data_IF_072439232495
#
_entry.id   IF_072439232495
#
_cell.length_a   1.000
_cell.length_b   1.000
_cell.length_c   1.000
_cell.angle_alpha   90.00
_cell.angle_beta   90.00
_cell.angle_gamma   90.00
#
_symmetry.space_group_name_H-M   'P 1'
#
loop_
_entity.id
_entity.type
_entity.pdbx_description
1 polymer ?
#
# COMPACT_ATOMS: atom_id res chain seq x y z
N UNK A 1 -21.18 -16.62 -4.60
CA UNK A 1 -21.62 -17.82 -5.16
C UNK A 1 -21.36 -19.08 -4.56
N UNK A 2 -21.25 -19.53 -3.10
CA UNK A 2 -21.24 -20.60 -2.52
C UNK A 2 -22.08 -20.98 -1.60
N UNK A 3 -22.96 -19.54 -1.06
CA UNK A 3 -24.41 -19.25 -0.64
C UNK A 3 -25.33 -19.58 -1.37
N UNK A 4 -25.24 -18.98 -2.59
CA UNK A 4 -26.48 -19.32 -3.61
C UNK A 4 -26.26 -20.59 -4.15
N UNK A 5 -25.68 -21.63 -3.72
CA UNK A 5 -25.49 -23.25 -3.99
C UNK A 5 -26.16 -23.83 -2.94
N UNK A 6 -26.74 -22.99 -1.59
CA UNK A 6 -26.57 -23.78 -0.50
C UNK A 6 -25.88 -24.69 -0.04
N UNK A 7 -24.50 -23.94 0.11
CA UNK A 7 -23.09 -24.26 0.99
C UNK A 7 -23.48 -23.19 2.21
N UNK A 8 -23.25 -23.78 3.09
CA UNK A 8 -23.47 -22.75 4.74
C UNK A 8 -21.71 -22.41 4.25
N UNK A 9 -21.23 -21.38 3.76
CA UNK A 9 -20.24 -20.71 3.63
C UNK A 9 -20.00 -19.39 4.13
N UNK A 10 -19.46 -18.72 4.65
CA UNK A 10 -19.50 -17.04 5.18
C UNK A 10 -17.88 -16.85 4.91
N UNK A 11 -18.04 -15.27 4.51
CA UNK A 11 -16.59 -14.88 4.34
C UNK A 11 -15.75 -14.14 5.46
N UNK A 12 -14.63 -15.27 5.73
CA UNK A 12 -13.89 -15.22 7.03
C UNK A 12 -12.88 -14.26 6.98
N UNK A 13 -12.67 -13.40 6.03
CA UNK A 13 -11.30 -12.02 5.71
C UNK A 13 -10.13 -13.03 5.74
N UNK A 14 -9.00 -12.40 6.25
CA UNK A 14 -7.80 -13.05 6.42
C UNK A 14 -6.92 -13.06 7.28
N UNK A 15 -6.76 -14.15 7.96
CA UNK A 15 -5.93 -14.44 9.61
C UNK A 15 -4.82 -13.29 9.74
N UNK A 16 -4.09 -12.54 8.95
CA UNK A 16 -3.22 -10.85 9.79
C UNK A 16 -4.14 -10.07 9.94
N UNK A 17 -5.33 -9.88 9.54
CA UNK A 17 -6.54 -9.43 10.75
C UNK A 17 -6.23 -9.05 11.98
N UNK A 18 -5.85 -10.43 12.36
CA UNK A 18 -5.62 -10.32 14.19
C UNK A 18 -4.29 -10.09 14.48
N UNK A 19 -3.28 -9.79 13.58
CA UNK A 19 -1.84 -9.41 13.87
C UNK A 19 -1.37 -8.49 14.98
N UNK A 20 -2.84 -7.79 15.41
CA UNK A 20 -2.79 -6.70 16.10
C UNK A 20 -2.43 -7.18 17.62
N UNK A 21 -2.93 -8.63 17.94
CA UNK A 21 -2.75 -9.26 19.35
C UNK A 21 -1.29 -9.53 19.71
N UNK A 22 -0.56 -9.53 18.44
CA UNK A 22 0.82 -10.29 18.64
C UNK A 22 1.69 -8.96 18.51
N UNK A 23 1.86 -7.83 17.59
CA UNK A 23 2.20 -6.95 17.16
C UNK A 23 1.68 -5.91 17.40
N UNK A 24 0.90 -5.56 18.63
CA UNK A 24 0.55 -3.82 18.42
C UNK A 24 1.42 -2.95 19.23
N UNK A 25 1.29 -2.11 18.57
CA UNK A 25 2.06 -0.65 19.19
C UNK A 25 1.44 0.50 19.47
N UNK A 26 1.46 1.05 20.57
CA UNK A 26 0.68 2.05 20.82
C UNK A 26 1.73 3.09 20.59
N UNK A 27 2.65 3.24 20.18
CA UNK A 27 3.67 4.44 19.82
C UNK A 27 3.54 4.28 18.38
N UNK A 28 3.05 5.20 17.62
CA UNK A 28 3.43 5.28 16.14
C UNK A 28 4.64 6.72 15.95
N UNK A 29 5.71 5.76 15.46
CA UNK A 29 6.66 6.71 14.71
C UNK A 29 6.20 7.63 13.39
N UNK A 30 6.65 8.74 13.19
CA UNK A 30 6.78 9.86 12.09
C UNK A 30 7.17 9.31 10.98
N UNK A 31 6.89 7.83 11.22
CA UNK A 31 7.53 6.89 9.23
C UNK A 31 5.96 7.05 8.16
N UNK A 32 6.44 7.22 7.18
CA UNK A 32 5.54 6.48 5.73
C UNK A 32 6.02 5.53 4.97
N UNK A 33 5.31 4.92 5.04
CA UNK A 33 5.66 3.98 4.00
C UNK A 33 5.51 3.68 2.91
N UNK A 34 5.67 3.74 1.27
CA UNK A 34 5.11 3.33 0.32
C UNK A 34 5.90 1.76 -0.15
N UNK A 35 5.31 1.03 -0.22
CA UNK A 35 4.98 -0.45 -0.44
C UNK A 35 4.20 -0.71 -1.83
N UNK A 36 5.70 -0.73 -2.84
CA UNK A 36 4.98 -1.07 -3.94
C UNK A 36 3.61 -0.30 -4.74
N UNK A 37 3.39 1.29 -4.48
CA UNK A 37 2.89 1.86 -4.82
C UNK A 37 2.23 2.26 -6.31
N UNK A 38 0.65 1.50 -6.86
CA UNK A 38 0.33 1.74 -8.08
C UNK A 38 0.56 3.31 -8.62
N UNK A 39 1.28 3.09 -9.86
CA UNK A 39 1.19 4.10 -10.68
C UNK A 39 1.88 2.92 -12.14
N UNK A 40 1.69 4.01 -13.18
CA UNK A 40 1.86 4.16 -14.71
C UNK A 40 2.62 5.15 -15.33
N UNK A 41 3.38 4.69 -15.68
CA UNK A 41 4.21 6.11 -16.83
C UNK A 41 3.66 5.39 -18.27
N UNK A 42 3.26 6.21 -18.88
CA UNK A 42 2.84 6.16 -20.16
C UNK A 42 4.27 7.10 -21.29
N UNK A 43 4.95 6.64 -22.68
CA UNK A 43 5.98 7.03 -23.02
C UNK A 43 5.47 7.02 -24.46
N UNK A 44 4.60 8.08 -24.49
CA UNK A 44 3.84 8.88 -25.69
C UNK A 44 4.51 10.59 -25.62
N UNK A 45 4.79 11.19 -26.32
CA UNK A 45 5.75 11.87 -27.06
C UNK A 45 4.74 13.72 -25.98
N UNK A 46 3.62 13.33 -25.63
CA UNK A 46 3.35 14.64 -25.08
C UNK A 46 3.33 14.40 -23.53
N UNK A 47 3.24 13.04 -23.17
CA UNK A 47 3.66 12.52 -21.72
C UNK A 47 5.23 12.97 -21.09
N UNK A 48 6.14 12.32 -22.42
CA UNK A 48 7.68 12.55 -22.48
C UNK A 48 8.33 14.31 -22.18
N UNK A 49 7.19 15.15 -22.97
CA UNK A 49 7.59 16.35 -22.75
C UNK A 49 6.77 17.22 -21.40
N UNK A 50 5.82 16.84 -21.11
CA UNK A 50 5.40 17.27 -20.17
C UNK A 50 5.62 16.85 -18.86
N UNK A 51 6.52 15.29 -18.56
CA UNK A 51 7.10 14.59 -17.48
C UNK A 51 8.54 15.89 -17.41
N UNK A 52 9.07 15.93 -18.45
CA UNK A 52 10.51 17.09 -18.72
C UNK A 52 10.43 18.22 -18.03
N UNK A 53 9.13 18.73 -18.39
CA UNK A 53 8.88 20.48 -17.76
C UNK A 53 9.07 20.14 -16.74
N UNK A 54 7.52 19.23 -16.26
CA UNK A 54 7.52 19.25 -14.70
C UNK A 54 8.64 19.06 -13.55
N UNK A 55 9.64 18.05 -14.40
CA UNK A 55 10.94 17.30 -13.51
C UNK A 55 12.19 19.06 -13.27
N UNK A 56 11.96 19.66 -14.82
CA UNK A 56 12.71 21.14 -14.26
C UNK A 56 11.89 21.52 -13.05
N UNK A 57 10.85 21.64 -12.62
CA UNK A 57 10.19 22.59 -12.00
C UNK A 57 10.44 21.96 -10.72
N UNK A 58 10.65 20.58 -10.43
CA UNK A 58 10.31 19.84 -9.35
C UNK A 58 11.95 19.33 -9.61
N UNK A 59 12.73 19.56 -9.78
CA UNK A 59 14.04 18.30 -10.17
C UNK A 59 14.42 17.92 -8.15
N UNK A 60 14.29 18.65 -7.31
CA UNK A 60 15.03 18.57 -5.92
C UNK A 60 14.28 17.26 -5.52
N UNK A 61 12.54 17.36 -5.40
CA UNK A 61 11.94 16.28 -4.67
C UNK A 61 11.82 14.99 -5.48
N UNK A 62 11.40 15.04 -6.61
CA UNK A 62 12.11 14.12 -8.01
C UNK A 62 13.31 13.15 -7.30
N UNK A 63 14.16 14.14 -7.59
CA UNK A 63 15.76 13.48 -7.14
C UNK A 63 15.89 13.16 -5.59
N UNK A 64 15.50 13.64 -4.65
CA UNK A 64 15.26 12.49 -3.78
C UNK A 64 14.24 11.03 -3.76
N UNK A 65 13.45 11.52 -3.69
CA UNK A 65 12.37 10.02 -4.03
C UNK A 65 13.35 9.34 -5.54
N UNK A 66 13.40 9.65 -6.29
CA UNK A 66 14.46 8.30 -7.06
C UNK A 66 15.44 8.11 -6.84
N UNK A 67 16.33 8.54 -5.82
CA UNK A 67 17.22 8.12 -5.22
C UNK A 67 17.21 7.09 -4.06
N UNK A 68 15.28 7.12 -3.46
CA UNK A 68 15.16 6.45 -2.46
C UNK A 68 14.63 5.10 -2.91
N UNK A 69 13.79 5.51 -4.33
CA UNK A 69 12.84 4.72 -4.71
C UNK A 69 13.83 3.29 -5.06
N UNK A 70 12.94 2.07 -4.96
CA UNK A 70 13.84 0.52 -4.76
C UNK A 70 13.99 0.08 -6.89
N UNK A 71 13.32 1.13 -7.45
CA UNK A 71 13.00 1.03 -9.18
C UNK A 71 14.50 0.68 -9.36
N UNK A 72 14.96 -0.82 -10.48
CA UNK A 72 16.22 -0.86 -11.39
C UNK A 72 16.62 -0.37 -12.35
N UNK A 73 15.65 0.65 -12.95
CA UNK A 73 16.17 1.68 -13.47
C UNK A 73 17.00 2.91 -12.77
N UNK A 74 17.66 3.42 -13.74
CA UNK A 74 18.93 4.32 -13.36
C UNK A 74 18.79 5.75 -14.33
N UNK A 75 19.97 6.45 -13.56
CA UNK A 75 19.54 7.96 -14.34
C UNK A 75 18.31 8.48 -14.81
N UNK A 76 18.32 9.54 -16.12
CA UNK A 76 17.24 10.17 -16.50
C UNK A 76 15.64 9.41 -16.56
N UNK A 77 16.03 8.69 -17.14
CA UNK A 77 14.57 7.53 -17.31
C UNK A 77 13.99 7.09 -15.47
N UNK A 78 14.89 6.84 -14.51
CA UNK A 78 14.19 6.78 -13.57
C UNK A 78 13.43 7.81 -13.11
N UNK A 79 13.95 9.31 -13.08
CA UNK A 79 13.63 10.61 -12.69
C UNK A 79 12.31 10.71 -13.53
N UNK A 80 12.39 10.39 -14.58
CA UNK A 80 11.36 11.00 -15.53
C UNK A 80 9.56 9.49 -15.07
N UNK A 81 10.16 8.46 -14.64
CA UNK A 81 9.15 7.33 -13.87
C UNK A 81 8.42 8.65 -12.70
N UNK A 82 9.40 8.47 -11.80
CA UNK A 82 9.44 8.81 -10.71
C UNK A 82 8.40 10.60 -10.89
N UNK A 83 8.67 11.01 -11.84
CA UNK A 83 8.21 11.95 -11.97
C UNK A 83 6.42 12.38 -12.44
N UNK A 84 6.38 11.45 -13.01
CA UNK A 84 4.62 10.78 -12.98
C UNK A 84 4.20 10.35 -11.52
N UNK A 85 5.18 9.48 -10.87
CA UNK A 85 5.07 9.16 -9.13
C UNK A 85 4.26 10.59 -8.81
N UNK A 86 5.61 11.30 -8.29
CA UNK A 86 5.24 12.61 -7.44
C UNK A 86 4.19 13.39 -8.01
N UNK A 87 3.92 13.30 -9.51
CA UNK A 87 3.36 14.67 -9.87
C UNK A 87 1.71 14.01 -9.36
N UNK A 88 0.99 13.08 -9.61
CA UNK A 88 0.47 12.24 -9.05
C UNK A 88 0.00 12.31 -7.68
N UNK A 89 0.84 11.59 -6.71
CA UNK A 89 0.72 11.22 -5.58
C UNK A 89 0.83 12.49 -4.54
N UNK A 90 1.56 13.64 -5.23
CA UNK A 90 1.68 14.86 -4.48
C UNK A 90 0.44 15.82 -4.38
N UNK A 91 -0.96 15.28 -4.74
CA UNK A 91 -1.96 15.71 -5.05
C UNK A 91 -3.11 15.60 -3.76
N UNK A 92 -2.49 14.20 -3.47
CA UNK A 92 -3.33 13.28 -1.99
C UNK A 92 -2.16 13.66 -0.44
N UNK A 93 -0.84 14.25 -0.95
CA UNK A 93 0.11 13.55 -0.13
C UNK A 93 0.94 14.99 -0.07
N UNK A 94 0.86 15.92 1.18
CA UNK A 94 2.30 16.63 1.28
C UNK A 94 3.58 16.29 0.65
N UNK A 95 4.39 17.40 0.28
CA UNK A 95 5.53 16.94 -0.21
C UNK A 95 6.55 16.13 0.52
N UNK A 96 6.72 16.65 1.76
CA UNK A 96 7.30 16.26 2.72
C UNK A 96 6.81 15.43 3.07
N UNK A 97 5.89 14.65 2.92
CA UNK A 97 5.55 12.81 3.32
C UNK A 97 6.20 12.05 2.07
N UNK A 98 6.24 12.59 0.92
CA UNK A 98 6.78 11.77 -0.08
C UNK A 98 8.38 11.73 -0.20
N UNK A 99 8.97 12.79 0.43
CA UNK A 99 10.65 13.15 0.13
C UNK A 99 10.74 12.34 1.45
N UNK A 100 10.07 12.30 2.61
CA UNK A 100 10.49 11.47 4.04
C UNK A 100 10.51 9.93 4.05
N UNK A 101 9.33 9.78 3.09
CA UNK A 101 8.75 8.09 3.06
C UNK A 101 9.81 7.69 2.99
N UNK A 102 10.01 6.12 3.34
CA UNK A 102 10.73 5.05 3.29
C UNK A 102 9.56 4.14 1.75
N UNK A 103 10.62 3.60 0.65
CA UNK A 103 9.70 3.23 -0.46
C UNK A 103 9.99 1.42 -0.37
N UNK A 104 10.35 0.91 -0.50
CA UNK A 104 9.96 -0.68 -0.63
C UNK A 104 9.55 -1.36 -1.68
N UNK A 105 10.30 -2.36 -2.92
CA UNK A 105 9.85 -2.67 -3.77
C UNK A 105 9.66 -4.47 -3.37
N UNK A 106 8.43 -4.69 -2.91
CA UNK A 106 8.73 -6.51 -2.15
C UNK A 106 8.33 -7.50 -3.27
N UNK A 107 8.29 -6.78 -4.75
CA UNK A 107 8.29 -7.87 -6.10
C UNK A 107 9.38 -8.11 -6.50
N UNK A 108 10.13 -6.90 -6.05
CA UNK A 108 11.74 -7.41 -7.03
C UNK A 108 12.76 -8.43 -6.44
N UNK A 109 12.75 -9.02 -7.96
CA UNK A 109 13.99 -10.10 -7.65
C UNK A 109 14.78 -10.35 -6.89
N UNK A 110 15.95 -8.67 -6.98
CA UNK A 110 16.68 -8.36 -6.14
C UNK A 110 16.26 -8.15 -4.44
N UNK A 111 15.22 -7.67 -4.16
CA UNK A 111 14.77 -7.44 -2.73
C UNK A 111 14.61 -9.21 -2.50
N UNK A 112 14.09 -10.17 -2.64
CA UNK A 112 13.78 -11.50 -2.51
C UNK A 112 14.98 -11.99 -2.66
N UNK A 113 16.40 -11.76 -3.73
CA UNK A 113 17.64 -12.38 -3.43
C UNK A 113 18.38 -11.84 -2.35
N UNK A 114 17.97 -10.15 -1.25
CA UNK A 114 19.00 -10.39 -0.25
C UNK A 114 18.80 -11.49 1.10
N UNK A 115 17.58 -12.02 0.79
CA UNK A 115 17.11 -12.96 1.53
C UNK A 115 17.32 -14.50 1.07
N UNK A 116 18.23 -15.06 0.85
CA UNK A 116 18.78 -15.99 0.47
C UNK A 116 18.24 -17.51 0.82
N UNK A 117 17.71 -17.79 2.25
CA UNK A 117 16.77 -18.43 2.92
C UNK A 117 15.55 -17.91 3.53
N UNK A 118 15.18 -19.41 4.01
CA UNK A 118 13.61 -19.24 4.34
C UNK A 118 13.74 -18.58 5.52
N UNK A 119 14.85 -18.76 6.70
CA UNK A 119 15.15 -18.23 7.72
C UNK A 119 15.20 -16.25 7.41
N UNK A 120 16.05 -16.14 6.84
CA UNK A 120 15.96 -14.91 6.35
C UNK A 120 14.71 -14.01 5.74
N UNK A 121 14.02 -14.92 5.14
CA UNK A 121 12.46 -14.04 4.75
C UNK A 121 11.49 -13.95 5.88
N UNK A 122 11.77 -14.96 6.66
CA UNK A 122 10.76 -14.81 8.06
C UNK A 122 11.74 -13.68 8.87
N UNK A 123 12.93 -13.73 9.00
CA UNK A 123 12.93 -12.57 9.80
C UNK A 123 12.61 -11.15 9.07
N UNK A 124 12.74 -10.80 8.06
CA UNK A 124 12.34 -9.49 7.08
C UNK A 124 11.02 -9.13 7.24
N UNK A 125 10.14 -10.88 7.14
CA UNK A 125 8.20 -9.97 7.39
C UNK A 125 8.47 -10.17 8.96
N UNK A 126 8.94 -10.08 9.91
CA UNK A 126 8.70 -10.35 10.95
C UNK A 126 9.17 -8.69 11.46
N UNK A 127 10.37 -8.60 10.47
CA UNK A 127 10.72 -6.77 10.60
C UNK A 127 9.54 -5.79 10.06
N UNK A 128 9.54 -6.05 9.03
CA UNK A 128 8.64 -5.52 7.95
C UNK A 128 7.13 -4.90 8.94
N UNK A 129 6.59 -6.37 9.54
CA UNK A 129 5.55 -6.34 10.46
C UNK A 129 5.93 -5.17 11.25
N UNK A 130 6.92 -5.98 12.16
CA UNK A 130 7.40 -4.48 13.17
C UNK A 130 7.44 -2.86 13.01
N UNK A 131 7.65 -2.87 11.89
CA UNK A 131 7.74 -1.64 11.05
C UNK A 131 6.64 -1.04 10.74
N UNK A 132 5.46 -1.81 10.48
CA UNK A 132 4.56 -1.57 10.19
C UNK A 132 3.62 -0.95 11.22
N UNK A 133 3.59 -2.22 11.94
CA UNK A 133 2.78 -1.80 13.56
C UNK A 133 3.29 -0.10 13.84
N UNK A 134 4.53 0.55 14.06
CA UNK A 134 5.12 2.19 14.10
C UNK A 134 4.68 2.99 12.73
N UNK A 135 4.48 2.25 12.17
CA UNK A 135 4.07 3.52 10.68
C UNK A 135 2.92 4.35 10.73
N UNK A 136 2.70 5.53 10.79
CA UNK A 136 1.82 6.69 10.55
C UNK A 136 1.34 6.38 9.46
N UNK A 137 1.55 5.84 8.65
CA UNK A 137 0.93 5.68 7.37
C UNK A 137 1.22 4.71 6.68
N UNK A 138 0.42 3.47 5.72
CA UNK A 138 1.36 2.46 4.52
C UNK A 138 0.35 2.73 3.31
N UNK A 139 0.85 2.98 2.49
CA UNK A 139 0.23 3.41 1.11
C UNK A 139 1.25 2.10 0.11
N UNK A 140 0.15 1.33 -0.18
CA UNK A 140 0.43 0.14 -0.95
C UNK A 140 -0.44 -0.22 -2.15
N UNK A 141 -0.12 -1.18 -2.73
CA UNK A 141 -1.01 -2.27 -4.19
C UNK A 141 -0.86 -3.22 -3.51
N UNK A 142 -0.48 -3.52 -2.34
CA UNK A 142 -0.16 -5.43 -2.02
C UNK A 142 -1.08 -5.85 -0.70
N UNK A 143 -1.93 -6.87 -1.32
CA UNK A 143 -3.13 -6.64 -0.32
C UNK A 143 -2.55 -7.95 0.71
N UNK A 144 -1.19 -8.11 0.62
CA UNK A 144 -0.60 -9.07 1.84
C UNK A 144 0.23 -7.85 2.50
N UNK A 145 0.57 -6.70 2.09
CA UNK A 145 1.18 -5.55 3.39
C UNK A 145 -0.40 -5.00 3.07
N UNK A 146 -1.19 -4.50 3.08
CA UNK A 146 -2.22 -4.01 3.35
C UNK A 146 -3.35 -4.86 4.17
N UNK A 147 -3.46 -6.11 4.37
CA UNK A 147 -4.28 -6.29 5.18
C UNK A 147 -3.25 -6.86 6.71
N UNK A 148 -2.32 -6.57 6.34
CA UNK A 148 -1.04 -6.49 7.81
C UNK A 148 -1.49 -5.40 8.36
N UNK A 149 -1.49 -4.69 7.65
CA UNK A 149 -1.58 -3.37 8.69
C UNK A 149 -3.01 -2.93 9.11
N UNK A 150 -3.68 -3.04 8.38
CA UNK A 150 -5.12 -3.11 9.11
C UNK A 150 -5.42 -3.92 10.30
N UNK A 151 -4.89 -4.95 10.29
CA UNK A 151 -4.75 -6.17 11.71
C UNK A 151 -4.08 -5.21 12.88
N UNK A 152 -2.81 -4.77 12.36
CA UNK A 152 -2.20 -3.99 12.96
C UNK A 152 -2.62 -2.50 13.80
N UNK A 153 -3.73 -2.16 13.14
CA UNK A 153 -4.25 -1.22 13.36
C UNK A 153 -3.61 0.40 12.69
N UNK A 154 -2.57 0.35 12.07
CA UNK A 154 -1.78 1.33 11.27
C UNK A 154 -2.81 1.41 10.07
N UNK A 155 -2.76 2.86 9.70
CA UNK A 155 -3.48 3.81 8.65
C UNK A 155 -3.15 3.04 7.50
N UNK A 156 -4.10 2.60 6.48
CA UNK A 156 -3.44 1.85 4.95
C UNK A 156 -4.52 2.76 4.42
N UNK A 157 -3.92 3.16 2.87
CA UNK A 157 -4.31 3.32 1.42
C UNK A 157 -3.48 2.25 0.96
N UNK A 158 -5.09 1.49 0.26
CA UNK A 158 -4.98 0.55 -1.04
C UNK A 158 -4.95 1.23 -2.29
N UNK A 159 -3.90 0.95 -2.67
CA UNK A 159 -3.57 1.97 -4.81
C UNK A 159 -3.86 0.49 -5.59
N UNK A 160 -4.61 0.55 -6.66
CA UNK A 160 -4.93 0.11 -7.70
C UNK A 160 -5.15 0.20 -8.71
N UNK A 161 -4.68 -0.15 -10.05
CA UNK A 161 -5.44 0.03 -11.52
C UNK A 161 -7.22 0.33 -11.23
N UNK A 162 -7.74 0.64 -11.62
CA UNK A 162 -9.17 1.23 -11.92
C UNK A 162 -9.81 0.63 -13.03
N UNK A 163 -8.66 -0.49 -13.95
CA UNK A 163 -9.32 -1.34 -15.10
C UNK A 163 -8.60 -2.60 -15.17
N UNK A 164 -8.95 -3.41 -13.70
CA UNK A 164 -8.76 -4.62 -13.28
C UNK A 164 -9.07 -5.75 -14.15
N UNK A 165 -8.64 -6.88 -14.42
CA UNK A 165 -9.42 -8.18 -14.72
C UNK A 165 -9.79 -8.57 -14.39
N UNK A 166 -11.30 -9.15 -14.69
CA UNK A 166 -12.35 -9.52 -13.78
C UNK A 166 -11.90 -11.04 -12.56
N UNK A 167 -10.49 -11.55 -13.56
CA UNK A 167 -10.16 -11.94 -12.69
C UNK A 167 -9.13 -11.83 -11.04
N UNK A 168 -8.81 -11.04 -11.72
CA UNK A 168 -8.01 -9.77 -10.82
C UNK A 168 -8.99 -9.77 -9.59
N UNK A 169 -10.07 -8.75 -10.04
CA UNK A 169 -11.08 -8.37 -9.11
C UNK A 169 -11.92 -9.65 -8.20
N UNK A 170 -12.36 -10.57 -8.81
CA UNK A 170 -12.29 -11.78 -8.77
C UNK A 170 -11.78 -12.27 -7.01
N UNK A 171 -10.19 -11.90 -7.31
CA UNK A 171 -9.10 -12.84 -6.22
C UNK A 171 -9.34 -11.98 -4.81
N UNK A 172 -9.95 -10.46 -5.16
CA UNK A 172 -9.72 -9.86 -4.03
C UNK A 172 -11.46 -9.45 -3.11
N UNK A 173 -12.47 -10.43 -3.76
CA UNK A 173 -13.39 -9.86 -3.68
C UNK A 173 -13.82 -9.86 -1.73
N UNK A 174 -14.70 -8.74 -1.76
CA UNK A 174 -14.97 -8.63 -0.43
C UNK A 174 -13.78 -8.41 0.43
N UNK A 175 -12.56 -8.11 0.06
CA UNK A 175 -10.98 -7.99 1.01
C UNK A 175 -11.08 -6.01 0.27
N UNK A 176 -11.40 -5.57 -0.52
CA UNK A 176 -11.18 -4.69 -1.22
C UNK A 176 -12.31 -3.45 -0.81
N UNK A 177 -13.34 -3.77 0.09
CA UNK A 177 -14.50 -2.88 1.20
C UNK A 177 -13.93 -2.86 2.39
N UNK A 178 -12.67 -3.47 2.29
CA UNK A 178 -11.85 -2.79 3.98
C UNK A 178 -11.07 -1.87 3.76
N UNK A 179 -10.75 -1.24 2.45
CA UNK A 179 -9.61 -0.19 2.41
C UNK A 179 -10.27 1.15 2.29
N UNK A 180 -9.56 1.93 2.22
CA UNK A 180 -9.28 3.54 1.50
C UNK A 180 -8.97 3.22 0.38
N UNK A 181 -8.92 3.31 -0.92
CA UNK A 181 -8.08 3.05 -2.34
C UNK A 181 -8.11 4.67 -3.21
N UNK A 182 -7.03 4.80 -3.62
CA UNK A 182 -6.70 5.30 -4.56
C UNK A 182 -6.30 4.46 -5.72
N UNK A 183 -7.27 5.04 -7.06
CA UNK A 183 -7.16 4.41 -8.25
C UNK A 183 -6.45 5.09 -9.25
N UNK A 184 -5.47 4.44 -10.15
CA UNK A 184 -5.36 4.58 -10.96
C UNK A 184 -6.17 4.58 -12.41
N UNK A 185 -6.87 5.68 -12.78
CA UNK A 185 -7.63 5.59 -13.11
C UNK A 185 -7.43 6.48 -14.82
N UNK A 186 -7.40 6.84 -16.21
CA UNK A 186 -6.72 7.48 -17.10
C UNK A 186 -5.31 7.92 -16.84
N UNK A 187 -4.65 7.54 -16.57
CA UNK A 187 -3.21 8.45 -16.39
C UNK A 187 -3.69 8.88 -15.00
N UNK A 188 -4.20 9.09 -14.08
CA UNK A 188 -4.60 10.09 -12.92
C UNK A 188 -4.80 9.00 -11.77
N UNK A 189 -4.27 8.88 -10.45
CA UNK A 189 -4.89 9.12 -9.45
C UNK A 189 -6.57 9.72 -8.84
N UNK A 190 -7.39 8.75 -8.44
CA UNK A 190 -8.69 9.13 -7.99
C UNK A 190 -8.80 8.52 -6.80
N UNK A 191 -9.50 9.16 -6.02
CA UNK A 191 -9.42 8.95 -4.30
C UNK A 191 -11.30 8.22 -4.78
N UNK A 192 -11.02 6.87 -3.68
CA UNK A 192 -12.35 6.15 -3.40
C UNK A 192 -13.04 6.62 -2.17
N UNK A 193 -12.47 7.28 -0.97
CA UNK A 193 -13.11 7.35 0.18
C UNK A 193 -13.22 9.33 0.51
N UNK A 194 -13.99 9.68 1.58
CA UNK A 194 -14.15 10.67 2.16
C UNK A 194 -12.90 11.12 2.77
N UNK A 195 -12.43 12.30 2.96
CA UNK A 195 -11.55 13.17 3.69
C UNK A 195 -11.25 14.14 3.11
N UNK A 196 -9.79 15.12 3.72
CA UNK A 196 -9.55 16.29 2.96
C UNK A 196 -8.11 15.88 2.32
N UNK A 197 -7.85 16.43 1.87
CA UNK A 197 -6.72 16.27 0.77
C UNK A 197 -6.12 17.51 0.89
N UNK A 198 -4.79 18.23 0.88
CA UNK A 198 -3.84 16.71 0.63
C UNK A 198 -3.22 16.24 2.41
N UNK A 199 -2.91 14.92 2.69
CA UNK A 199 -2.71 14.56 3.74
C UNK A 199 -1.88 15.34 4.25
N UNK A 200 -2.07 15.42 5.44
CA UNK A 200 -0.85 16.53 5.95
C UNK A 200 -0.05 15.46 7.31
N UNK A 201 0.73 15.53 8.58
CA UNK A 201 1.13 15.22 9.54
C UNK A 201 0.16 15.22 10.83
N UNK A 202 -0.60 16.04 10.74
CA UNK A 202 -1.40 16.58 11.62
C UNK A 202 -3.09 16.17 11.20
N UNK A 203 -3.43 14.92 10.40
CA UNK A 203 -4.26 14.41 9.63
C UNK A 203 -4.24 13.41 10.26
N UNK A 204 -5.38 12.86 10.93
CA UNK A 204 -5.52 11.81 11.56
C UNK A 204 -6.62 10.87 11.07
N UNK A 205 -5.63 10.47 10.08
CA UNK A 205 -6.32 9.23 8.86
C UNK A 205 -6.53 7.78 9.96
N UNK A 206 -7.95 7.73 9.42
CA UNK A 206 -8.45 6.77 10.02
C UNK A 206 -8.86 5.28 8.92
N UNK A 207 -8.27 4.04 9.28
CA UNK A 207 -8.80 2.80 8.59
C UNK A 207 -10.80 2.67 8.55
N UNK A 208 -11.32 2.38 7.95
CA UNK A 208 -12.68 1.77 8.00
C UNK A 208 -12.37 0.73 9.02
N UNK A 209 -14.11 0.39 9.63
CA UNK A 209 -13.93 -0.13 10.87
C UNK A 209 -14.25 -1.79 10.34
N UNK A 210 -14.87 -2.06 9.06
CA UNK A 210 -15.83 -3.37 9.20
C UNK A 210 -14.51 -4.02 9.48
N UNK A 211 -13.22 -4.22 8.87
CA UNK A 211 -12.24 -5.30 9.44
C UNK A 211 -12.17 -5.97 11.03
N UNK A 212 -12.77 -4.98 11.85
CA UNK A 212 -12.53 -5.47 13.18
C UNK A 212 -13.27 -6.22 13.57
N UNK A 213 -14.40 -6.75 12.98
CA UNK A 213 -16.05 -7.29 13.18
C UNK A 213 -14.95 -9.06 12.35
N UNK A 214 -14.39 -8.48 11.43
CA UNK A 214 -14.14 -9.62 10.53
C UNK A 214 -12.74 -10.96 11.39
N UNK A 215 -11.65 -9.49 11.64
CA UNK A 215 -10.92 -9.98 12.72
C UNK A 215 -11.12 -10.68 14.14
N UNK A 216 -11.96 -10.47 15.09
CA UNK A 216 -13.00 -11.04 16.10
C UNK A 216 -13.69 -12.53 15.84
N UNK A 217 -14.55 -12.31 14.82
CA UNK A 217 -15.18 -13.27 13.95
C UNK A 217 -13.98 -14.47 13.97
N UNK A 218 -12.86 -14.28 13.17
CA UNK A 218 -11.93 -15.17 13.01
C UNK A 218 -11.15 -15.77 14.23
N UNK A 219 -10.83 -14.84 14.83
CA UNK A 219 -10.33 -15.36 16.28
C UNK A 219 -11.42 -15.96 17.23
N UNK A 220 -12.46 -15.93 17.46
CA UNK A 220 -13.19 -16.53 18.09
C UNK A 220 -13.51 -17.91 17.25
N UNK A 221 -13.96 -17.83 15.96
CA UNK A 221 -13.60 -19.62 15.29
C UNK A 221 -12.41 -20.41 15.92
N UNK A 222 -11.23 -19.31 15.51
CA UNK A 222 -9.98 -20.05 15.53
C UNK A 222 -9.82 -20.43 16.85
N UNK A 223 -10.14 -20.26 17.90
CA UNK A 223 -10.26 -20.33 19.64
C UNK A 223 -10.98 -21.71 19.86
N UNK A 224 -12.74 -21.65 19.44
CA UNK A 224 -13.29 -22.27 19.62
C UNK A 224 -12.88 -24.30 18.49
N UNK A 225 -11.75 -23.84 17.64
CA UNK A 225 -11.38 -24.65 17.16
C UNK A 225 -10.39 -25.97 17.38
N UNK A 226 -9.72 -24.61 18.45
CA UNK A 226 -8.53 -25.45 18.65
C UNK A 226 -9.03 -25.69 20.62
N UNK A 227 -10.27 -25.47 20.67
CA UNK A 227 -10.48 -26.16 22.36
C UNK A 227 -11.30 -28.33 21.68
#
# INVERSE_FOLDING_TARGET
>A
LLQSKGINAYFSGCMTLTLGRNYHSEIKENKYYFVDPYFVTHWNLYTILYNAIYLLFHWKPICIIAKKHPDPKTGLRKKMIMTTFYREYKRFFRKEILINAEYINQQSIEYIRKFPTDEELLKEAERLVKCYAKAKLVVTSRIHCALPCLGLGTPVIYTEDAHQSEASACRFGGLRELFNILKWDNGHLVKEFDGKIPLDDTSSWSNKTIWKELAERLATQCTRFCK
#
